data_IF_346913874844
#
_entry.id   IF_346913874844
#
_cell.length_a   1.000
_cell.length_b   1.000
_cell.length_c   1.000
_cell.angle_alpha   90.00
_cell.angle_beta   90.00
_cell.angle_gamma   90.00
#
_symmetry.space_group_name_H-M   'P 1'
#
loop_
_entity.id
_entity.type
_entity.pdbx_description
1 polymer ?
#
# COMPACT_ATOMS: atom_id res chain seq x y z
N UNK A 1 -21.14 -32.31 -5.83
CA UNK A 1 -22.04 -31.09 -5.38
C UNK A 1 -21.66 -31.62 -3.74
N UNK A 2 -21.65 -29.91 -3.22
CA UNK A 2 -20.65 -29.68 -1.65
C UNK A 2 -22.06 -28.75 -1.17
N UNK A 3 -22.89 -29.06 -0.81
CA UNK A 3 -24.16 -28.73 0.10
C UNK A 3 -23.72 -27.45 0.46
N UNK A 4 -24.25 -26.35 0.29
CA UNK A 4 -23.95 -24.98 0.83
C UNK A 4 -24.92 -24.84 2.12
N UNK A 5 -24.36 -25.25 2.97
CA UNK A 5 -25.03 -24.92 4.25
C UNK A 5 -25.87 -23.22 4.27
N UNK A 6 -27.15 -23.04 4.19
CA UNK A 6 -27.63 -21.66 4.55
C UNK A 6 -26.46 -21.11 5.41
N UNK A 7 -26.22 -19.35 5.13
CA UNK A 7 -26.01 -18.38 6.10
C UNK A 7 -26.12 -18.54 7.75
N UNK A 8 -25.32 -19.40 8.33
CA UNK A 8 -25.11 -19.19 9.60
C UNK A 8 -25.09 -17.68 10.51
N UNK A 9 -26.30 -17.06 10.60
CA UNK A 9 -26.24 -15.62 11.05
C UNK A 9 -25.15 -15.44 12.43
N UNK A 10 -23.61 -15.26 11.97
CA UNK A 10 -22.61 -14.99 12.77
C UNK A 10 -23.03 -13.24 13.75
N UNK A 11 -22.92 -13.46 14.47
CA UNK A 11 -23.14 -12.19 15.24
C UNK A 11 -21.96 -10.99 14.84
N UNK A 12 -22.65 -10.71 13.56
CA UNK A 12 -22.03 -9.27 13.44
C UNK A 12 -22.51 -8.13 14.32
N UNK A 13 -22.87 -7.72 15.51
CA UNK A 13 -23.59 -6.66 16.00
C UNK A 13 -23.14 -5.17 15.51
N UNK A 14 -22.19 -5.18 15.00
CA UNK A 14 -21.54 -3.87 14.63
C UNK A 14 -22.41 -3.09 13.92
N UNK A 15 -23.16 -3.20 12.68
CA UNK A 15 -23.34 -2.20 11.25
C UNK A 15 -25.24 -2.43 11.07
N UNK A 16 -26.17 -3.28 11.98
CA UNK A 16 -27.44 -2.88 11.82
C UNK A 16 -27.94 -1.38 11.97
N UNK A 17 -26.74 -0.98 12.59
CA UNK A 17 -27.62 0.45 12.76
C UNK A 17 -26.79 1.98 12.05
N UNK A 18 -25.97 1.69 10.95
CA UNK A 18 -25.43 2.58 10.29
C UNK A 18 -25.63 2.39 8.90
N UNK A 19 -27.14 2.85 8.49
CA UNK A 19 -27.64 3.07 7.13
C UNK A 19 -28.65 3.18 7.49
N UNK A 20 -29.28 4.18 7.97
CA UNK A 20 -30.44 5.11 7.49
C UNK A 20 -30.16 6.48 6.86
N UNK A 21 -30.16 6.56 5.46
CA UNK A 21 -29.80 7.84 5.30
C UNK A 21 -30.66 8.81 5.29
N UNK A 22 -30.47 9.90 5.42
CA UNK A 22 -31.20 11.03 5.86
C UNK A 22 -30.90 11.90 4.61
N UNK A 23 -31.85 12.26 4.00
CA UNK A 23 -31.66 12.71 3.20
C UNK A 23 -31.73 14.38 3.28
N UNK A 24 -30.88 15.58 3.13
CA UNK A 24 -30.88 16.87 2.79
C UNK A 24 -30.50 17.63 2.03
N UNK A 25 -31.21 17.97 1.01
CA UNK A 25 -31.03 19.08 0.18
C UNK A 25 -31.23 20.29 0.69
N UNK A 26 -29.92 20.91 -0.01
CA UNK A 26 -29.42 22.55 1.07
C UNK A 26 -28.97 22.62 2.28
N UNK A 27 -27.61 23.03 2.35
CA UNK A 27 -26.89 24.25 2.99
C UNK A 27 -26.06 24.05 4.64
N UNK A 28 -24.99 24.47 4.43
CA UNK A 28 -24.07 24.42 5.65
C UNK A 28 -23.63 23.21 6.52
N UNK A 29 -22.14 23.50 6.15
CA UNK A 29 -21.33 22.33 6.91
C UNK A 29 -20.84 22.62 8.30
N UNK A 30 -21.99 22.29 9.36
CA UNK A 30 -21.78 21.75 10.46
C UNK A 30 -21.48 20.38 10.54
N UNK A 31 -20.72 19.06 10.25
CA UNK A 31 -20.78 18.23 10.26
C UNK A 31 -20.07 17.42 12.13
N UNK A 32 -21.02 17.82 13.03
CA UNK A 32 -20.84 17.46 14.58
C UNK A 32 -22.38 16.49 14.94
N UNK A 33 -22.37 15.76 13.85
CA UNK A 33 -23.50 14.59 14.41
C UNK A 33 -23.24 14.40 15.67
N UNK A 34 -24.07 14.89 16.34
CA UNK A 34 -23.99 14.36 18.40
C UNK A 34 -23.76 12.74 17.55
N UNK A 35 -23.23 11.99 18.67
CA UNK A 35 -22.97 11.00 19.37
C UNK A 35 -24.63 10.34 19.29
N UNK A 36 -24.70 9.47 18.62
CA UNK A 36 -26.31 8.62 18.86
C UNK A 36 -25.92 8.28 20.70
N UNK A 37 -27.14 8.18 21.34
CA UNK A 37 -27.51 7.78 22.12
C UNK A 37 -28.03 6.45 22.55
N UNK A 38 -27.24 5.48 22.89
CA UNK A 38 -27.79 4.25 22.99
C UNK A 38 -28.19 3.99 24.76
N UNK A 39 -29.32 2.50 24.47
CA UNK A 39 -29.66 1.68 25.48
C UNK A 39 -28.70 1.13 26.12
N UNK A 40 -29.15 0.85 27.40
CA UNK A 40 -28.19 -0.42 27.98
C UNK A 40 -28.08 -1.74 27.42
N UNK A 41 -29.11 -1.60 26.84
CA UNK A 41 -29.09 -3.52 26.06
C UNK A 41 -28.22 -2.88 24.57
N UNK A 42 -28.82 -2.49 24.18
CA UNK A 42 -27.88 -2.31 22.51
C UNK A 42 -26.41 -2.49 22.90
N UNK A 43 -25.49 -1.38 24.28
CA UNK A 43 -24.29 -1.35 24.54
C UNK A 43 -24.21 -2.96 24.70
N UNK A 44 -24.92 -3.49 25.38
CA UNK A 44 -24.63 -4.61 26.15
C UNK A 44 -25.12 -6.06 25.44
N UNK A 45 -25.57 -5.39 24.01
CA UNK A 45 -25.97 -6.45 22.58
C UNK A 45 -24.70 -7.03 21.75
N UNK A 46 -23.81 -6.23 22.02
CA UNK A 46 -22.74 -6.42 21.86
C UNK A 46 -21.67 -7.24 22.44
N UNK A 47 -22.01 -8.08 23.75
CA UNK A 47 -20.84 -8.65 24.31
C UNK A 47 -20.64 -10.10 24.07
N UNK A 48 -19.24 -10.42 23.86
CA UNK A 48 -18.80 -12.03 23.38
C UNK A 48 -18.87 -12.63 24.88
N UNK A 49 -19.41 -13.49 24.59
CA UNK A 49 -19.38 -14.68 25.28
C UNK A 49 -19.06 -15.69 25.26
N UNK A 50 -18.77 -16.85 25.77
CA UNK A 50 -18.23 -18.14 25.31
C UNK A 50 -19.11 -18.74 24.33
N UNK A 51 -20.67 -18.21 24.39
CA UNK A 51 -21.55 -19.06 23.60
C UNK A 51 -21.09 -18.53 22.16
N UNK A 52 -20.80 -16.88 21.84
CA UNK A 52 -20.45 -15.78 20.51
C UNK A 52 -19.76 -17.10 19.57
N UNK A 53 -20.14 -17.12 18.72
CA UNK A 53 -19.72 -17.66 17.40
C UNK A 53 -18.80 -16.27 16.37
N UNK A 54 -17.84 -16.33 16.44
CA UNK A 54 -16.92 -15.68 15.80
C UNK A 54 -17.25 -16.30 13.76
N UNK A 55 -16.91 -15.01 13.11
CA UNK A 55 -16.64 -15.34 11.89
C UNK A 55 -15.33 -16.07 11.68
N UNK A 56 -14.86 -17.03 11.37
CA UNK A 56 -13.44 -17.70 10.84
C UNK A 56 -13.02 -16.70 10.14
N UNK A 57 -10.98 -16.48 10.51
CA UNK A 57 -10.58 -15.59 9.64
C UNK A 57 -10.38 -16.10 8.76
N UNK A 58 -11.07 -15.70 7.26
CA UNK A 58 -10.93 -15.98 5.87
C UNK A 58 -9.80 -15.35 5.27
N UNK A 59 -8.32 -15.55 4.91
CA UNK A 59 -7.52 -15.45 4.56
C UNK A 59 -7.94 -15.26 2.87
N UNK A 60 -7.45 -13.99 2.17
CA UNK A 60 -7.45 -13.59 0.94
C UNK A 60 -6.24 -14.26 0.13
N UNK A 61 -4.79 -13.61 1.28
CA UNK A 61 -3.94 -13.91 0.25
C UNK A 61 -2.48 -13.60 1.31
N UNK A 62 -1.67 -14.61 0.86
CA UNK A 62 -1.02 -15.53 1.53
C UNK A 62 0.58 -15.31 0.50
N UNK A 63 2.00 -14.97 1.48
CA UNK A 63 2.75 -14.28 1.10
C UNK A 63 4.19 -15.58 1.64
N UNK A 64 5.10 -15.94 0.71
CA UNK A 64 6.36 -16.87 0.96
C UNK A 64 5.40 -18.29 1.63
N UNK A 65 5.50 -18.91 2.50
CA UNK A 65 5.25 -20.35 2.76
C UNK A 65 3.23 -20.06 2.39
N UNK A 66 2.27 -20.97 1.67
CA UNK A 66 1.11 -21.14 1.38
C UNK A 66 0.31 -21.35 2.51
N UNK A 67 1.45 -21.73 3.56
CA UNK A 67 0.03 -22.22 4.99
C UNK A 67 0.30 -20.77 6.18
N UNK A 68 1.42 -20.44 6.08
CA UNK A 68 1.81 -19.44 7.15
C UNK A 68 1.38 -18.00 6.96
N UNK A 69 1.44 -17.20 5.98
CA UNK A 69 1.82 -15.39 6.37
C UNK A 69 0.84 -14.75 5.58
N UNK A 70 -0.58 -14.51 6.47
CA UNK A 70 -1.26 -14.32 5.91
C UNK A 70 -1.75 -12.58 5.76
N UNK A 71 -1.16 -12.22 4.43
CA UNK A 71 -1.18 -11.02 4.07
C UNK A 71 -2.65 -10.11 3.75
N UNK A 72 -3.87 -10.72 3.46
CA UNK A 72 -4.67 -9.88 3.56
C UNK A 72 -6.02 -11.08 3.98
N UNK A 73 -7.36 -10.97 4.77
CA UNK A 73 -8.24 -11.68 4.83
C UNK A 73 -9.45 -10.59 4.93
N UNK A 74 -11.05 -11.35 4.66
CA UNK A 74 -12.49 -10.94 4.74
C UNK A 74 -11.87 -9.94 6.06
N UNK A 75 -13.01 -9.15 5.67
CA UNK A 75 -13.26 -8.06 6.92
C UNK A 75 -11.96 -6.65 7.44
N UNK A 76 -10.94 -7.25 6.62
CA UNK A 76 -9.83 -6.57 7.39
C UNK A 76 -9.04 -5.37 5.92
N UNK A 77 -8.28 -4.39 6.32
CA UNK A 77 -7.49 -3.74 5.46
C UNK A 77 -5.83 -4.87 5.05
N UNK A 78 -5.10 -4.27 4.28
CA UNK A 78 -3.94 -4.38 4.20
C UNK A 78 -2.97 -3.42 2.81
N UNK A 79 -1.61 -3.59 3.33
CA UNK A 79 -0.97 -2.18 2.79
C UNK A 79 0.15 -2.96 1.84
N UNK A 80 0.32 -2.37 0.82
CA UNK A 80 1.97 -2.78 -0.09
C UNK A 80 2.15 -1.21 -0.35
N UNK A 81 3.74 -1.12 0.47
CA UNK A 81 4.08 -0.36 0.72
C UNK A 81 5.89 0.12 -0.10
N UNK A 82 6.41 0.85 -0.62
CA UNK A 82 7.76 1.10 -1.21
C UNK A 82 7.76 1.97 -1.48
N UNK A 83 9.42 2.51 -1.88
CA UNK A 83 9.60 3.69 -2.80
C UNK A 83 8.97 3.77 -4.22
N UNK A 84 8.88 5.29 -4.73
CA UNK A 84 8.33 5.59 -6.20
C UNK A 84 9.27 4.56 -7.23
N UNK A 85 8.55 3.82 -8.16
CA UNK A 85 8.86 2.42 -9.41
C UNK A 85 9.64 1.57 -8.44
N UNK A 86 9.02 1.29 -7.21
CA UNK A 86 10.04 -0.16 -6.45
C UNK A 86 9.17 -1.56 -7.28
N UNK A 87 8.00 -1.52 -7.64
CA UNK A 87 7.47 -2.61 -8.48
C UNK A 87 5.96 -2.65 -7.55
N UNK A 88 5.74 -2.25 -6.79
CA UNK A 88 4.08 -2.56 -5.87
C UNK A 88 2.77 -2.24 -6.85
N UNK A 89 2.83 -1.99 -7.95
CA UNK A 89 2.06 -2.21 -8.89
C UNK A 89 2.00 -3.65 -9.91
N UNK A 90 3.16 -3.94 -10.13
CA UNK A 90 3.45 -5.64 -10.30
C UNK A 90 3.07 -6.35 -9.63
N UNK A 91 3.11 -6.41 -8.19
CA UNK A 91 2.42 -7.21 -6.99
C UNK A 91 1.43 -7.36 -7.03
N UNK A 92 0.74 -6.08 -7.33
CA UNK A 92 -0.98 -5.59 -7.46
C UNK A 92 -1.43 -6.92 -8.84
N UNK A 93 -0.84 -6.58 -9.85
CA UNK A 93 -0.94 -7.45 -11.00
C UNK A 93 -0.57 -9.03 -10.89
N UNK A 94 0.04 -9.17 -10.14
CA UNK A 94 0.47 -11.06 -9.80
C UNK A 94 -0.78 -11.56 -8.73
N UNK A 95 -1.24 -10.82 -7.54
CA UNK A 95 -2.02 -11.11 -6.51
C UNK A 95 -3.32 -11.37 -7.72
N UNK A 96 -3.61 -10.08 -8.65
CA UNK A 96 -4.95 -10.58 -9.07
C UNK A 96 -4.76 -11.75 -10.65
N UNK A 97 -3.55 -11.79 -10.80
CA UNK A 97 -3.15 -13.03 -11.98
C UNK A 97 -3.17 -14.92 -11.43
N UNK A 98 -2.96 -14.58 -10.00
CA UNK A 98 -3.00 -15.42 -8.77
C UNK A 98 -4.38 -16.13 -8.06
N UNK A 99 -5.18 -15.27 -8.41
CA UNK A 99 -6.32 -15.42 -7.75
C UNK A 99 -7.33 -15.77 -9.39
N UNK A 100 -6.79 -15.54 -9.98
CA UNK A 100 -7.42 -15.89 -11.32
C UNK A 100 -6.84 -17.44 -11.53
N UNK A 101 -5.95 -18.20 -11.69
CA UNK A 101 -5.45 -19.03 -11.44
C UNK A 101 -5.47 -19.92 -10.78
N UNK A 102 -6.09 -19.76 -9.58
CA UNK A 102 -6.31 -20.67 -8.51
C UNK A 102 -4.09 -21.55 -7.95
N UNK A 103 -3.43 -20.06 -8.37
CA UNK A 103 -1.93 -20.54 -8.31
C UNK A 103 -1.37 -21.87 -9.44
N UNK A 104 -2.23 -22.01 -10.29
CA UNK A 104 -1.78 -23.82 -10.69
C UNK A 104 -0.62 -23.32 -11.69
N UNK A 105 -0.86 -21.95 -12.48
CA UNK A 105 0.33 -21.95 -13.78
C UNK A 105 1.19 -20.29 -13.63
N UNK A 106 2.24 -21.03 -13.30
CA UNK A 106 3.66 -19.89 -13.24
C UNK A 106 3.82 -19.62 -12.12
N UNK A 107 5.22 -18.78 -12.06
CA UNK A 107 5.84 -17.97 -10.74
C UNK A 107 4.85 -16.51 -10.58
N UNK A 108 4.19 -17.05 -8.96
CA UNK A 108 3.68 -15.77 -8.59
C UNK A 108 4.17 -15.43 -7.24
N UNK A 109 5.81 -15.24 -6.94
CA UNK A 109 6.43 -14.84 -6.20
C UNK A 109 6.15 -15.48 -4.80
N UNK A 110 5.96 -16.40 -4.81
CA UNK A 110 5.49 -17.21 -3.47
C UNK A 110 4.27 -16.24 -3.32
N UNK A 111 3.52 -15.33 -3.57
CA UNK A 111 2.30 -15.07 -3.54
C UNK A 111 1.05 -16.37 -3.89
N UNK A 112 -0.15 -16.11 -2.55
CA UNK A 112 -0.84 -16.98 -3.16
C UNK A 112 -2.47 -16.70 -2.58
N UNK A 113 -2.71 -16.10 -3.71
CA UNK A 113 -4.41 -15.72 -3.53
C UNK A 113 -5.51 -16.67 -3.61
N UNK A 114 -6.46 -16.65 -3.22
CA UNK A 114 -7.45 -17.31 -2.68
C UNK A 114 -8.35 -17.41 -4.09
N UNK A 115 -8.82 -18.46 -5.09
CA UNK A 115 -9.41 -17.98 -6.20
C UNK A 115 -10.67 -16.94 -6.08
N UNK A 116 -10.85 -16.17 -7.14
CA UNK A 116 -11.39 -15.77 -7.02
C UNK A 116 -13.40 -16.30 -7.59
N UNK A 117 -13.09 -16.76 -7.83
CA UNK A 117 -14.35 -18.19 -8.67
C UNK A 117 -15.30 -16.97 -9.23
N UNK A 118 -15.07 -16.50 -10.35
CA UNK A 118 -15.95 -15.52 -10.83
C UNK A 118 -16.37 -14.41 -10.29
N UNK A 119 -16.17 -13.95 -9.08
CA UNK A 119 -16.34 -12.78 -8.19
C UNK A 119 -15.82 -11.86 -8.51
N UNK A 120 -15.74 -10.52 -8.39
CA UNK A 120 -15.76 -9.42 -8.76
C UNK A 120 -13.64 -9.06 -8.39
N UNK A 121 -13.10 -8.18 -9.08
CA UNK A 121 -12.10 -7.98 -8.83
C UNK A 121 -12.00 -6.86 -9.10
N UNK A 122 -11.95 -5.57 -8.06
CA UNK A 122 -11.63 -4.29 -8.33
C UNK A 122 -10.14 -3.63 -8.17
N UNK A 123 -9.60 -3.09 -9.05
CA UNK A 123 -8.16 -2.44 -8.84
C UNK A 123 -8.81 -1.05 -9.35
N UNK A 124 -8.46 -0.13 -8.41
CA UNK A 124 -8.46 1.26 -8.70
C UNK A 124 -7.05 1.91 -9.04
N UNK A 125 -6.94 2.99 -9.49
CA UNK A 125 -5.45 3.81 -10.05
C UNK A 125 -6.17 5.01 -9.62
N UNK A 126 -5.24 5.98 -8.80
CA UNK A 126 -5.44 7.40 -8.81
C UNK A 126 -4.12 8.43 -9.36
N UNK A 127 -3.32 7.75 -9.75
CA UNK A 127 -1.57 7.96 -10.15
C UNK A 127 -0.88 8.01 -11.40
N UNK A 128 -1.43 7.01 -11.90
CA UNK A 128 -1.09 6.40 -13.43
C UNK A 128 -1.71 7.06 -14.62
N UNK A 129 -1.29 7.16 -15.49
CA UNK A 129 -2.18 7.63 -16.83
C UNK A 129 -2.57 6.23 -17.61
N UNK A 130 -3.64 6.70 -18.50
CA UNK A 130 -4.39 5.30 -19.35
C UNK A 130 -3.62 3.94 -20.08
N UNK A 131 -2.02 4.50 -20.14
CA UNK A 131 -1.28 3.90 -21.03
C UNK A 131 -0.62 2.80 -20.31
N UNK A 132 -0.53 3.36 -18.86
CA UNK A 132 0.52 2.57 -17.78
C UNK A 132 -0.75 1.53 -17.51
N UNK A 133 -1.65 1.65 -17.46
CA UNK A 133 -3.31 1.04 -16.43
C UNK A 133 -3.68 -0.58 -17.84
N UNK A 134 -3.27 0.38 -19.08
CA UNK A 134 -3.25 -0.95 -20.29
C UNK A 134 -2.09 -1.69 -20.06
N UNK A 135 -1.04 -1.31 -19.74
CA UNK A 135 0.29 -1.96 -19.58
C UNK A 135 0.36 -3.27 -18.22
N UNK A 136 -0.32 -2.58 -17.14
CA UNK A 136 -1.11 -3.34 -15.72
C UNK A 136 -2.13 -4.35 -15.90
N UNK A 137 -3.19 -4.08 -17.27
CA UNK A 137 -4.39 -5.24 -17.34
C UNK A 137 -3.28 -6.80 -18.29
N UNK A 138 -2.63 -6.09 -19.22
CA UNK A 138 -1.84 -6.96 -19.93
C UNK A 138 -1.10 -7.84 -19.37
N UNK A 139 -0.40 -7.32 -18.17
CA UNK A 139 0.77 -7.97 -17.44
C UNK A 139 -0.53 -8.95 -16.61
N UNK A 140 -1.19 -8.40 -16.11
CA UNK A 140 -2.26 -9.59 -15.02
C UNK A 140 -2.42 -10.89 -16.57
N UNK A 141 -3.32 -10.79 -17.57
CA UNK A 141 -3.42 -11.11 -18.56
C UNK A 141 -2.41 -12.37 -19.20
N UNK A 142 -0.69 -11.67 -19.11
CA UNK A 142 0.12 -12.66 -19.59
C UNK A 142 0.05 -13.52 -18.29
N UNK A 143 0.61 -13.08 -17.21
CA UNK A 143 1.38 -13.68 -15.77
C UNK A 143 -0.23 -14.64 -15.53
N UNK A 144 -1.53 -14.45 -15.23
CA UNK A 144 -2.68 -15.72 -15.62
C UNK A 144 -2.46 -16.52 -17.18
N UNK A 145 -2.11 -16.53 -17.98
CA UNK A 145 -1.76 -16.93 -19.25
C UNK A 145 -3.34 -17.07 -20.20
N UNK A 146 -3.81 -15.90 -19.71
CA UNK A 146 -5.02 -15.68 -20.67
C UNK A 146 -5.11 -14.93 -22.01
N UNK A 147 -5.81 -14.65 -22.75
CA UNK A 147 -5.87 -13.64 -24.06
C UNK A 147 -6.30 -12.53 -24.16
N UNK A 148 -7.09 -12.31 -23.05
CA UNK A 148 -7.87 -11.36 -22.89
C UNK A 148 -8.46 -11.00 -20.90
N UNK A 149 -8.75 -10.23 -20.55
CA UNK A 149 -9.04 -9.87 -19.06
C UNK A 149 -10.79 -10.52 -19.27
N UNK A 150 -10.96 -11.42 -17.93
CA UNK A 150 -12.02 -11.43 -17.65
C UNK A 150 -13.26 -10.26 -17.18
N UNK A 151 -14.40 -10.31 -17.37
CA UNK A 151 -15.44 -9.45 -17.05
C UNK A 151 -15.56 -8.84 -15.58
N UNK A 152 -15.53 -10.17 -15.23
CA UNK A 152 -15.38 -9.62 -13.45
C UNK A 152 -14.24 -9.15 -12.89
N UNK A 153 -13.34 -8.58 -13.78
CA UNK A 153 -12.21 -7.76 -13.04
C UNK A 153 -12.08 -6.40 -13.98
N UNK A 154 -12.12 -5.38 -12.77
CA UNK A 154 -12.33 -3.89 -12.75
C UNK A 154 -11.17 -3.39 -12.55
N UNK A 155 -10.75 -2.52 -14.02
CA UNK A 155 -9.46 -2.01 -14.12
C UNK A 155 -10.15 -0.22 -14.06
N UNK A 156 -9.97 0.12 -13.02
CA UNK A 156 -10.65 2.08 -12.89
C UNK A 156 -9.45 2.75 -12.78
N UNK A 157 -9.63 3.67 -13.95
CA UNK A 157 -8.61 5.23 -14.09
C UNK A 157 -9.25 5.87 -13.24
N UNK A 158 -8.92 6.16 -12.29
CA UNK A 158 -9.08 7.43 -11.69
C UNK A 158 -8.28 8.60 -11.43
N UNK A 159 -6.94 8.60 -11.67
CA UNK A 159 -6.12 9.86 -12.39
C UNK A 159 -6.56 10.93 -12.92
N UNK A 160 -7.35 10.98 -13.75
CA UNK A 160 -8.04 12.02 -14.79
C UNK A 160 -9.33 12.46 -13.53
N UNK A 161 -9.79 12.05 -12.73
CA UNK A 161 -10.70 12.44 -11.85
C UNK A 161 -9.86 13.42 -10.96
N UNK A 162 -10.92 14.45 -10.37
CA UNK A 162 -10.94 15.53 -9.07
C UNK A 162 -10.58 15.09 -8.24
N UNK A 163 -9.57 15.29 -7.32
CA UNK A 163 -8.96 14.59 -6.14
C UNK A 163 -10.13 15.08 -5.36
N UNK A 164 -10.91 15.93 -4.84
CA UNK A 164 -11.89 15.73 -3.99
C UNK A 164 -12.86 14.91 -4.36
N UNK A 165 -12.77 14.16 -5.34
CA UNK A 165 -14.38 13.70 -5.88
C UNK A 165 -14.09 11.83 -5.96
N UNK A 166 -12.72 11.55 -5.88
CA UNK A 166 -11.71 10.53 -5.73
C UNK A 166 -12.57 9.13 -4.51
N UNK A 167 -12.24 10.27 -3.65
CA UNK A 167 -12.52 9.25 -2.43
C UNK A 167 -14.88 9.25 -2.25
N UNK A 168 -15.08 9.54 -2.66
CA UNK A 168 -16.76 9.95 -2.52
C UNK A 168 -16.89 9.03 -3.99
N UNK A 169 -16.69 9.06 -4.93
CA UNK A 169 -16.76 8.17 -6.09
C UNK A 169 -16.36 6.32 -5.45
N UNK A 170 -15.07 6.49 -5.08
CA UNK A 170 -14.84 4.97 -4.61
C UNK A 170 -15.66 4.48 -3.44
N UNK A 171 -16.62 5.85 -2.62
CA UNK A 171 -17.41 5.30 -1.82
C UNK A 171 -18.80 4.54 -2.55
N UNK A 172 -19.05 5.91 -3.22
CA UNK A 172 -20.69 5.26 -4.36
C UNK A 172 -20.44 3.91 -4.91
N UNK A 173 -19.16 3.42 -5.42
CA UNK A 173 -18.95 2.24 -5.80
C UNK A 173 -19.22 0.69 -4.90
N UNK A 174 -18.56 0.92 -3.86
CA UNK A 174 -18.34 0.27 -2.96
C UNK A 174 -19.58 -0.06 -2.14
N UNK A 175 -20.45 1.18 -1.98
CA UNK A 175 -21.73 0.77 -1.94
C UNK A 175 -23.00 0.72 -2.54
N UNK A 176 -22.78 0.41 -4.15
CA UNK A 176 -23.68 -0.29 -4.97
C UNK A 176 -24.02 -1.48 -4.75
N UNK A 177 -24.91 -1.86 -4.94
CA UNK A 177 -25.82 -3.64 -5.00
C UNK A 177 -25.13 -4.26 -6.10
N UNK A 178 -24.62 -3.66 -7.13
CA UNK A 178 -23.72 -4.73 -8.64
C UNK A 178 -22.38 -4.69 -8.13
N UNK A 179 -21.85 -3.89 -7.19
CA UNK A 179 -20.55 -4.19 -6.51
C UNK A 179 -20.28 -5.16 -4.93
N UNK A 180 -21.58 -6.07 -5.01
CA UNK A 180 -21.57 -6.66 -3.75
C UNK A 180 -21.08 -7.79 -4.22
N UNK A 181 -20.19 -8.36 -2.82
CA UNK A 181 -19.26 -10.24 -3.16
C UNK A 181 -18.59 -9.96 -3.96
N UNK A 182 -17.75 -8.24 -3.88
CA UNK A 182 -16.49 -8.19 -4.73
C UNK A 182 -15.41 -8.79 -3.75
N UNK A 183 -14.90 -9.71 -4.04
CA UNK A 183 -13.51 -11.46 -3.74
C UNK A 183 -12.40 -10.14 -3.18
N UNK A 184 -12.01 -9.13 -4.07
CA UNK A 184 -11.03 -8.34 -3.75
C UNK A 184 -11.10 -6.59 -4.57
N UNK A 185 -10.40 -5.61 -3.18
CA UNK A 185 -10.05 -4.87 -3.69
C UNK A 185 -8.87 -4.34 -3.16
N UNK A 186 -8.36 -3.38 -4.48
CA UNK A 186 -7.14 -2.62 -5.08
C UNK A 186 -7.50 -1.58 -4.92
N UNK A 187 -6.22 -0.48 -4.23
CA UNK A 187 -6.85 1.04 -4.48
C UNK A 187 -5.17 1.32 -4.33
N UNK A 188 -4.67 1.83 -5.41
CA UNK A 188 -3.25 2.47 -5.75
C UNK A 188 -3.53 3.74 -5.51
N UNK A 189 -2.89 3.85 -4.55
CA UNK A 189 -2.81 5.52 -4.05
C UNK A 189 -3.80 6.20 -3.22
N UNK A 190 -3.86 5.42 -2.16
CA UNK A 190 -4.53 5.56 -0.81
C UNK A 190 -4.60 7.35 -0.42
N UNK A 191 -2.98 7.66 -0.46
CA UNK A 191 -2.96 9.28 -0.65
C UNK A 191 -3.69 10.16 -0.97
N UNK A 192 -4.11 10.03 -2.13
CA UNK A 192 -4.89 10.90 -2.87
C UNK A 192 -6.44 10.86 -2.49
N UNK A 193 -6.59 10.06 -1.69
CA UNK A 193 -8.36 10.07 -1.17
C UNK A 193 -8.61 11.35 -0.42
N UNK A 194 -7.06 11.81 0.07
CA UNK A 194 -7.01 12.91 1.27
C UNK A 194 -6.93 14.01 0.64
N UNK A 195 -7.28 15.00 0.91
CA UNK A 195 -6.84 16.92 0.80
C UNK A 195 -5.63 16.59 1.51
N UNK A 196 -5.24 16.29 2.73
CA UNK A 196 -3.61 16.46 3.63
C UNK A 196 -3.06 15.54 4.20
N UNK A 197 -2.62 14.99 3.61
CA UNK A 197 -1.46 13.43 4.03
C UNK A 197 -1.11 13.52 5.70
N UNK A 198 -0.80 14.71 5.84
CA UNK A 198 -0.60 15.47 7.52
C UNK A 198 -1.68 15.84 8.74
N UNK A 199 -3.11 16.01 7.83
CA UNK A 199 -3.99 15.70 8.56
C UNK A 199 -4.62 14.76 9.65
N UNK A 200 -4.45 14.62 10.51
CA UNK A 200 -4.82 13.22 11.22
C UNK A 200 -6.48 12.97 11.00
N UNK A 201 -7.26 13.64 11.61
CA UNK A 201 -8.50 13.41 11.13
C UNK A 201 -8.90 13.01 10.23
N UNK A 202 -8.50 13.71 8.81
CA UNK A 202 -8.90 12.99 6.97
C UNK A 202 -7.95 11.26 7.22
N UNK A 203 -6.67 11.36 7.87
CA UNK A 203 -6.37 9.90 7.69
C UNK A 203 -7.26 8.74 8.29
N UNK A 204 -7.80 9.13 9.56
CA UNK A 204 -8.75 8.81 10.11
C UNK A 204 -9.82 8.52 9.85
N UNK A 205 -10.25 9.54 9.38
CA UNK A 205 -11.59 8.95 8.78
C UNK A 205 -11.97 8.29 7.72
N UNK A 206 -10.84 8.38 6.47
CA UNK A 206 -10.51 7.58 5.57
C UNK A 206 -9.94 5.63 5.81
N UNK A 207 -9.29 5.91 6.78
CA UNK A 207 -8.68 4.59 7.51
C UNK A 207 -10.18 3.70 8.40
N UNK A 208 -11.19 4.57 8.78
CA UNK A 208 -12.14 3.66 9.95
C UNK A 208 -13.11 3.80 8.57
N UNK A 209 -13.56 4.55 7.51
CA UNK A 209 -14.67 4.13 6.54
C UNK A 209 -14.50 3.13 6.28
N UNK A 210 -12.97 2.70 5.30
CA UNK A 210 -12.52 1.53 5.02
C UNK A 210 -12.74 0.56 5.69
N UNK A 211 -12.08 0.34 7.07
CA UNK A 211 -12.34 -0.50 7.78
C UNK A 211 -13.58 -1.43 8.81
N UNK A 212 -14.53 0.27 7.94
CA UNK A 212 -16.21 -0.38 8.57
C UNK A 212 -16.82 -1.35 7.40
N UNK A 213 -16.20 -0.61 6.10
CA UNK A 213 -17.03 -0.93 4.90
C UNK A 213 -16.63 -2.35 4.86
N UNK A 214 -14.86 -3.06 5.05
CA UNK A 214 -14.43 -4.13 4.77
C UNK A 214 -15.11 -4.91 5.91
N UNK A 215 -15.35 -4.89 6.96
CA UNK A 215 -16.07 -5.57 7.65
C UNK A 215 -17.60 -5.91 7.41
N UNK A 216 -18.27 -4.79 7.21
CA UNK A 216 -20.10 -4.97 7.02
C UNK A 216 -20.15 -5.72 5.51
N UNK A 217 -19.08 -5.62 5.13
CA UNK A 217 -19.81 -6.36 3.80
C UNK A 217 -18.22 -7.69 3.49
N UNK A 218 -17.67 -8.17 4.69
CA UNK A 218 -17.08 -9.20 4.93
C UNK A 218 -15.86 -8.93 3.17
N UNK A 219 -15.26 -7.89 2.96
CA UNK A 219 -14.24 -8.16 2.08
C UNK A 219 -12.98 -7.57 2.45
N UNK A 220 -11.87 -8.44 1.44
CA UNK A 220 -10.68 -7.89 2.01
C UNK A 220 -10.05 -6.51 1.38
N UNK A 221 -9.42 -5.63 1.52
CA UNK A 221 -9.26 -4.04 0.50
C UNK A 221 -7.71 -3.81 1.07
N UNK A 222 -6.70 -4.25 -0.10
CA UNK A 222 -5.34 -3.70 -0.50
C UNK A 222 -5.29 -2.45 -0.84
N UNK A 223 -4.63 -1.47 0.11
CA UNK A 223 -3.87 -0.76 -0.58
C UNK A 223 -2.73 -0.51 -0.42
N UNK A 224 -2.28 0.41 -1.72
CA UNK A 224 -1.08 1.20 -2.04
C UNK A 224 -0.34 2.09 -1.75
N UNK A 225 0.51 2.45 -1.14
CA UNK A 225 1.44 3.50 -0.40
C UNK A 225 2.73 3.89 -0.52
N UNK A 226 2.86 5.02 -0.78
CA UNK A 226 4.77 5.27 -1.02
C UNK A 226 4.74 4.71 0.57
N UNK A 227 6.18 4.80 0.46
CA UNK A 227 7.60 4.87 1.99
C UNK A 227 7.72 6.78 1.49
N UNK A 228 7.98 7.10 2.81
CA UNK A 228 8.07 8.59 2.88
C UNK A 228 9.55 8.72 2.05
N UNK A 229 10.09 9.28 1.01
CA UNK A 229 11.44 9.69 0.04
C UNK A 229 12.45 9.28 1.36
N UNK A 230 13.67 8.42 0.67
CA UNK A 230 14.54 8.33 1.78
C UNK A 230 14.38 7.77 3.30
N UNK A 231 13.13 6.92 3.02
CA UNK A 231 13.21 6.10 4.66
C UNK A 231 12.01 4.99 4.26
N UNK A 232 12.05 4.29 5.03
CA UNK A 232 11.52 2.84 4.98
C UNK A 232 10.14 3.00 5.81
N UNK A 233 9.29 3.91 5.92
CA UNK A 233 8.27 4.32 6.91
C UNK A 233 7.14 4.80 5.52
N UNK A 234 6.05 3.95 5.99
CA UNK A 234 4.83 4.53 4.81
C UNK A 234 4.60 5.87 5.04
N UNK A 235 4.33 6.71 3.66
CA UNK A 235 3.52 8.37 4.03
C UNK A 235 2.85 8.85 4.81
N UNK A 236 3.20 9.71 5.31
CA UNK A 236 2.29 10.67 6.63
C UNK A 236 1.93 9.93 7.73
N UNK A 237 0.51 10.74 7.98
CA UNK A 237 -0.01 10.37 9.36
C UNK A 237 -1.35 8.93 9.02
N UNK A 238 -1.34 8.78 7.48
CA UNK A 238 -2.11 7.98 6.93
C UNK A 238 -1.27 6.28 7.02
N UNK A 239 0.06 6.30 7.14
CA UNK A 239 0.53 5.25 7.05
C UNK A 239 0.98 4.73 8.32
N UNK A 240 0.88 6.11 9.19
CA UNK A 240 1.23 5.61 11.02
C UNK A 240 0.26 4.79 11.43
N UNK A 241 -1.44 5.11 10.76
CA UNK A 241 -2.84 5.23 11.41
C UNK A 241 -2.86 3.95 10.62
N UNK A 242 -2.45 3.43 9.29
CA UNK A 242 -2.72 2.06 8.60
C UNK A 242 -2.13 1.19 9.32
N UNK A 243 -0.42 1.00 9.59
CA UNK A 243 -0.47 0.15 10.77
C UNK A 243 -0.59 -0.37 11.74
N UNK A 244 -1.36 0.54 12.41
CA UNK A 244 -2.50 0.19 13.65
C UNK A 244 -3.83 -0.11 13.45
N UNK A 245 -4.04 -0.20 12.08
CA UNK A 245 -5.60 -0.35 11.58
C UNK A 245 -5.69 -1.84 10.82
N UNK A 246 -4.17 -2.29 9.85
CA UNK A 246 -4.54 -3.21 9.10
C UNK A 246 -3.77 -4.77 9.23
N UNK A 247 -4.11 -5.58 8.76
CA UNK A 247 -3.90 -7.08 9.17
C UNK A 247 -2.70 -7.45 8.61
N UNK A 248 -2.29 -7.10 7.70
CA UNK A 248 -1.13 -6.97 7.37
C UNK A 248 -0.31 -5.78 6.28
N UNK A 249 1.11 -5.98 6.28
CA UNK A 249 1.70 -4.53 5.26
C UNK A 249 3.42 -5.44 4.78
N UNK A 250 3.04 -5.13 3.66
CA UNK A 250 4.45 -5.31 2.76
C UNK A 250 5.50 -4.37 2.30
N UNK A 251 6.57 -4.37 2.42
CA UNK A 251 7.26 -3.85 1.84
C UNK A 251 7.96 -4.11 0.18
N UNK A 252 7.57 -3.12 -0.89
CA UNK A 252 8.43 -3.34 -2.10
C UNK A 252 9.63 -2.76 -2.17
N UNK A 253 10.71 -3.46 -2.19
CA UNK A 253 11.84 -2.35 -2.69
C UNK A 253 12.96 -3.46 -3.82
N UNK A 254 13.49 -1.94 -4.53
CA UNK A 254 14.30 -2.21 -5.79
C UNK A 254 15.40 -1.67 -5.92
N UNK A 255 16.44 -2.46 -5.82
CA UNK A 255 17.93 -1.85 -6.20
C UNK A 255 17.96 -1.96 -7.69
N UNK A 256 18.29 -0.36 -8.12
CA UNK A 256 18.05 -0.10 -9.33
C UNK A 256 19.30 -0.46 -10.42
N UNK A 257 20.64 -0.63 -9.73
CA UNK A 257 22.10 -0.43 -10.18
C UNK A 257 21.71 -2.18 -10.68
N UNK A 258 21.49 -3.39 -9.88
CA UNK A 258 21.24 -4.80 -10.12
C UNK A 258 19.84 -4.96 -10.89
N UNK A 259 18.65 -4.19 -10.85
CA UNK A 259 17.38 -4.53 -10.76
C UNK A 259 16.96 -5.59 -10.72
N UNK A 260 17.10 -5.67 -8.88
CA UNK A 260 16.60 -6.78 -8.32
C UNK A 260 15.36 -6.40 -7.12
N UNK A 261 14.77 -7.03 -6.64
CA UNK A 261 13.47 -6.38 -6.34
C UNK A 261 13.53 -7.47 -5.17
N UNK A 262 13.08 -7.00 -3.72
CA UNK A 262 12.50 -7.72 -2.83
C UNK A 262 10.89 -7.56 -2.31
N UNK A 263 10.45 -8.87 -1.53
CA UNK A 263 9.07 -8.10 -1.05
C UNK A 263 9.61 -8.67 0.34
N UNK A 264 9.53 -7.98 1.16
CA UNK A 264 9.83 -7.47 2.83
C UNK A 264 8.40 -7.78 3.44
N UNK A 265 8.40 -8.55 4.95
CA UNK A 265 7.66 -8.35 5.59
C UNK A 265 7.46 -7.07 6.67
N UNK A 266 6.99 -6.83 6.74
CA UNK A 266 6.65 -5.30 7.94
C UNK A 266 5.61 -5.72 9.28
N UNK A 267 4.29 -6.09 8.94
CA UNK A 267 3.55 -5.77 9.89
C UNK A 267 2.59 -7.38 9.24
N UNK A 268 2.26 -8.45 10.33
CA UNK A 268 1.21 -9.19 10.43
C UNK A 268 0.32 -9.58 11.21
N UNK A 269 -0.59 -9.69 11.61
CA UNK A 269 -1.36 -9.81 12.95
C UNK A 269 -1.77 -11.01 13.12
N UNK A 270 -2.19 -11.97 11.95
CA UNK A 270 -3.00 -13.38 11.70
C UNK A 270 -1.75 -14.20 11.74
N UNK A 271 -0.44 -14.08 11.97
CA UNK A 271 0.57 -15.09 11.65
C UNK A 271 1.69 -14.50 11.65
N UNK A 272 2.44 -15.10 11.53
CA UNK A 272 4.04 -14.76 11.75
C UNK A 272 4.86 -14.66 10.41
N UNK A 273 5.89 -13.59 10.39
CA UNK A 273 6.08 -12.89 9.10
C UNK A 273 6.87 -14.29 8.27
N UNK A 274 6.88 -14.03 7.40
CA UNK A 274 7.81 -14.64 5.94
C UNK A 274 8.84 -14.16 5.31
N UNK A 275 10.19 -14.96 5.14
CA UNK A 275 11.76 -14.97 4.64
C UNK A 275 11.42 -14.23 3.33
N UNK A 276 11.84 -12.63 3.38
CA UNK A 276 12.06 -12.18 2.01
C UNK A 276 12.53 -12.98 1.02
N UNK A 277 11.39 -12.11 -0.18
CA UNK A 277 11.48 -13.31 -1.18
C UNK A 277 12.20 -12.07 -2.48
N UNK A 278 12.65 -12.78 -3.68
CA UNK A 278 13.69 -11.72 -4.19
C UNK A 278 13.72 -12.34 -5.21
N UNK A 279 13.40 -11.36 -6.14
CA UNK A 279 12.45 -11.64 -7.75
C UNK A 279 13.44 -10.59 -8.19
N UNK A 280 13.57 -10.97 -10.33
CA UNK A 280 13.83 -10.10 -10.72
C UNK A 280 12.90 -10.07 -12.25
N UNK A 281 13.32 -9.39 -13.27
CA UNK A 281 12.58 -9.56 -14.66
C UNK A 281 13.63 -10.56 -15.32
N UNK A 282 12.37 -11.63 -15.94
CA UNK A 282 13.47 -12.53 -16.74
C UNK A 282 13.10 -11.88 -18.28
N UNK A 283 13.67 -12.23 -19.28
CA UNK A 283 13.88 -11.40 -20.39
C UNK A 283 13.24 -12.47 -21.31
N UNK A 284 13.51 -13.95 -20.99
CA UNK A 284 13.37 -15.22 -22.06
C UNK A 284 11.51 -15.56 -21.54
N UNK A 285 11.17 -15.00 -20.30
CA UNK A 285 9.98 -15.70 -19.57
C UNK A 285 8.98 -14.24 -20.08
N UNK A 286 9.79 -13.33 -20.29
CA UNK A 286 9.21 -11.44 -20.22
C UNK A 286 8.42 -11.08 -19.15
N UNK A 287 8.40 -12.03 -17.79
CA UNK A 287 8.02 -11.76 -16.74
C UNK A 287 8.83 -11.52 -15.20
N UNK A 288 8.25 -11.56 -13.96
CA UNK A 288 9.00 -11.26 -13.06
C UNK A 288 8.97 -12.92 -12.17
N UNK A 289 9.94 -12.97 -11.83
CA UNK A 289 10.65 -14.62 -11.25
C UNK A 289 11.17 -14.79 -10.24
N UNK A 290 11.10 -15.62 -9.53
CA UNK A 290 11.76 -16.01 -7.98
C UNK A 290 12.70 -16.14 -8.10
N UNK A 291 13.75 -15.82 -7.09
CA UNK A 291 15.09 -16.01 -6.89
C UNK A 291 15.50 -17.42 -6.26
N UNK A 292 16.34 -18.28 -6.66
CA UNK A 292 16.30 -19.53 -5.67
C UNK A 292 17.96 -20.01 -5.55
N UNK A 293 18.31 -21.15 -4.60
CA UNK A 293 19.55 -21.10 -4.37
C UNK A 293 20.81 -19.67 -3.98
N UNK A 294 21.77 -20.03 -5.27
CA UNK A 294 22.70 -18.96 -5.30
C UNK A 294 22.12 -17.64 -5.41
N UNK A 295 21.28 -17.43 -6.29
CA UNK A 295 20.74 -16.45 -7.02
C UNK A 295 19.99 -15.18 -5.88
N UNK A 296 19.49 -16.16 -4.95
CA UNK A 296 18.53 -15.66 -4.12
C UNK A 296 19.82 -14.90 -3.08
N UNK A 297 21.19 -15.85 -2.82
CA UNK A 297 21.75 -15.30 -1.85
C UNK A 297 22.46 -14.07 -2.18
N UNK A 298 23.06 -13.84 -3.31
CA UNK A 298 23.16 -12.88 -3.96
C UNK A 298 22.45 -11.70 -4.08
N UNK A 299 21.30 -12.00 -4.74
CA UNK A 299 20.34 -11.14 -4.54
C UNK A 299 19.93 -10.39 -3.09
N UNK A 300 19.99 -11.24 -2.34
CA UNK A 300 19.39 -11.10 -0.25
C UNK A 300 21.14 -9.93 -0.21
N UNK A 301 22.47 -10.51 -0.54
CA UNK A 301 23.58 -9.10 -0.01
C UNK A 301 23.36 -7.99 -0.93
N UNK A 302 22.86 -8.24 -2.24
CA UNK A 302 23.10 -6.67 -2.85
C UNK A 302 21.70 -5.65 -1.85
N UNK A 303 20.57 -6.37 -1.70
CA UNK A 303 19.69 -5.48 -1.14
C UNK A 303 20.50 -5.09 0.50
N UNK A 304 20.33 -6.07 1.14
CA UNK A 304 20.81 -5.65 2.38
C UNK A 304 22.28 -4.42 2.26
N UNK A 305 23.27 -4.34 1.52
CA UNK A 305 23.98 -3.77 1.44
C UNK A 305 23.48 -2.27 0.57
N UNK A 306 22.00 -2.59 -0.15
CA UNK A 306 21.64 -1.45 -0.72
C UNK A 306 21.22 -0.33 0.71
N UNK A 307 20.39 -1.72 1.61
CA UNK A 307 20.03 -0.70 2.79
C UNK A 307 20.70 -0.29 3.64
N UNK A 308 22.12 -0.76 4.13
CA UNK A 308 22.80 -0.30 4.78
C UNK A 308 23.37 0.91 4.06
N UNK A 309 23.76 1.00 3.20
CA UNK A 309 24.55 2.22 2.72
C UNK A 309 23.16 3.78 2.81
N UNK A 310 22.23 2.82 2.38
CA UNK A 310 21.34 4.21 2.20
C UNK A 310 20.52 4.65 4.21
N UNK A 311 20.77 4.05 4.78
CA UNK A 311 20.81 3.97 6.54
C UNK A 311 22.03 4.97 7.05
N UNK A 312 23.11 4.61 6.07
CA UNK A 312 24.26 5.46 6.83
C UNK A 312 24.56 6.56 6.08
N UNK A 313 24.12 6.99 4.42
CA UNK A 313 24.08 7.98 4.17
C UNK A 313 22.57 8.55 5.34
N UNK A 314 21.51 8.33 5.65
CA UNK A 314 20.44 9.12 6.27
C UNK A 314 21.30 9.47 7.32
N UNK A 315 21.68 9.06 8.53
CA UNK A 315 22.62 9.17 9.24
C UNK A 315 23.31 10.17 9.11
N UNK A 316 24.48 10.32 8.41
CA UNK A 316 25.28 11.11 7.86
C UNK A 316 24.65 12.22 7.53
N UNK A 317 23.61 12.32 6.82
CA UNK A 317 22.70 13.82 6.70
C UNK A 317 22.28 13.91 7.67
N UNK A 318 21.62 13.69 8.46
CA UNK A 318 20.93 13.92 9.73
C UNK A 318 21.83 14.57 10.68
N UNK A 319 23.26 14.01 10.90
CA UNK A 319 24.17 14.73 11.70
C UNK A 319 24.72 15.92 11.10
N UNK A 320 24.64 15.84 9.34
CA UNK A 320 25.60 17.16 8.93
C UNK A 320 24.36 18.01 8.96
N UNK A 321 22.74 18.00 9.18
CA UNK A 321 22.12 19.01 8.92
C UNK A 321 21.07 19.33 11.14
N UNK A 322 22.48 18.52 11.77
CA UNK A 322 22.01 19.11 13.07
C UNK A 322 22.07 20.41 13.53
N UNK A 323 20.75 21.49 14.23
CA UNK A 323 21.14 22.96 13.90
C UNK A 323 20.69 23.64 12.82
N UNK A 324 20.88 23.03 11.75
CA UNK A 324 20.44 23.79 10.45
C UNK A 324 19.32 23.11 9.82
N UNK A 325 18.00 24.07 9.00
CA UNK A 325 17.70 23.50 8.14
C UNK A 325 18.20 23.26 6.54
N UNK A 326 19.19 24.16 6.19
CA UNK A 326 19.31 24.64 4.81
C UNK A 326 20.57 25.26 4.69
N UNK A 327 21.54 24.20 4.41
CA UNK A 327 22.72 23.96 3.93
C UNK A 327 23.34 24.51 2.06
N UNK A 328 24.03 25.27 2.59
CA UNK A 328 25.13 25.90 1.03
C UNK A 328 26.09 24.75 0.93
N UNK A 329 26.05 24.23 -0.44
CA UNK A 329 27.07 23.14 -0.62
C UNK A 329 28.44 23.10 0.05
N UNK A 330 28.99 24.22 -0.23
CA UNK A 330 30.46 24.63 0.36
C UNK A 330 30.11 23.97 2.18
N UNK A 331 29.44 24.46 2.94
CA UNK A 331 29.21 24.31 4.09
C UNK A 331 28.72 22.57 4.56
N UNK A 332 27.50 22.13 3.58
CA UNK A 332 27.75 20.90 3.69
C UNK A 332 28.83 19.85 3.57
N UNK A 333 29.49 20.38 2.05
CA UNK A 333 30.90 19.34 2.19
C UNK A 333 31.73 20.04 3.30
N UNK A 334 32.03 20.66 3.73
CA UNK A 334 32.56 20.84 5.11
C UNK A 334 31.87 19.78 6.18
N UNK A 335 30.89 19.97 6.41
CA UNK A 335 30.65 18.90 7.42
C UNK A 335 30.66 17.66 7.42
N UNK A 336 30.36 17.49 6.31
CA UNK A 336 30.74 15.58 5.93
C UNK A 336 31.75 15.25 5.60
N UNK A 337 32.74 16.09 5.08
CA UNK A 337 34.24 16.04 5.29
C UNK A 337 35.18 15.51 6.76
N UNK A 338 33.97 17.03 7.56
CA UNK A 338 34.54 16.56 9.21
C UNK A 338 33.61 15.66 9.77
N UNK A 339 33.01 14.41 9.68
CA UNK A 339 32.17 13.82 10.06
C UNK A 339 32.82 12.42 9.24
N UNK A 340 33.34 12.55 8.50
CA UNK A 340 34.13 11.03 7.92
C UNK A 340 34.78 11.28 7.39
N UNK A 341 35.93 12.28 7.51
CA UNK A 341 37.39 12.52 6.88
C UNK A 341 37.66 12.49 5.31
N UNK A 342 36.55 12.24 4.76
CA UNK A 342 36.89 11.98 3.43
C UNK A 342 37.29 13.20 2.72
N UNK A 343 38.06 13.12 1.43
CA UNK A 343 38.30 14.08 0.39
C UNK A 343 36.62 15.07 0.10
N UNK A 344 36.82 16.01 -0.75
CA UNK A 344 35.90 17.24 -0.89
C UNK A 344 35.08 16.53 -2.16
N UNK A 345 36.04 15.77 -3.24
CA UNK A 345 34.93 15.04 -4.30
C UNK A 345 34.43 13.92 -3.72
N UNK A 346 35.07 13.19 -2.72
CA UNK A 346 34.17 12.34 -2.14
C UNK A 346 33.12 12.29 -1.67
N UNK A 347 33.02 13.72 -0.56
CA UNK A 347 31.85 14.48 -0.27
C UNK A 347 30.76 14.81 -1.21
N UNK A 348 31.48 15.47 -1.99
CA UNK A 348 30.24 15.87 -3.17
C UNK A 348 29.70 14.26 -4.00
N UNK A 349 30.18 13.02 -3.99
CA UNK A 349 29.91 11.77 -3.92
C UNK A 349 28.81 11.47 -3.42
N UNK A 350 29.18 11.43 -2.47
CA UNK A 350 27.91 11.47 -0.88
C UNK A 350 26.75 11.90 -1.06
N UNK A 351 26.60 13.41 -1.41
CA UNK A 351 25.45 14.11 -1.74
C UNK A 351 24.75 14.15 -2.57
N UNK A 352 25.64 13.52 -4.17
CA UNK A 352 24.82 12.90 -5.29
C UNK A 352 24.11 11.81 -5.09
N UNK A 353 24.85 10.84 -3.96
CA UNK A 353 23.93 10.09 -3.62
C UNK A 353 22.45 9.94 -3.01
N UNK A 354 22.99 10.83 -2.08
CA UNK A 354 22.26 10.95 -1.20
C UNK A 354 20.81 11.90 -1.93
N UNK A 355 21.04 12.97 -2.77
CA UNK A 355 20.05 13.10 -3.73
C UNK A 355 19.40 12.41 -4.87
N UNK A 356 20.45 11.02 -4.88
CA UNK A 356 19.27 9.69 -5.66
C UNK A 356 18.64 8.98 -5.00
N UNK A 357 19.08 8.89 -3.71
CA UNK A 357 17.95 8.73 -3.03
C UNK A 357 17.13 8.99 -1.73
N UNK A 358 16.99 10.25 -2.51
CA UNK A 358 15.84 11.46 -2.05
C UNK A 358 16.27 11.01 -0.61
N UNK A 359 17.24 11.36 -0.13
CA UNK A 359 17.91 11.55 1.31
C UNK A 359 17.67 13.19 1.41
N UNK A 360 18.36 13.70 0.70
CA UNK A 360 18.53 15.18 0.52
C UNK A 360 17.97 15.98 -0.64
N UNK A 361 17.37 16.68 -0.68
CA UNK A 361 16.64 17.85 -2.00
C UNK A 361 17.84 19.00 -2.03
N UNK A 362 17.16 19.58 -3.04
CA UNK A 362 17.72 21.03 -3.30
C UNK A 362 16.49 22.05 -3.52
N UNK A 363 16.99 23.30 -2.59
CA UNK A 363 15.86 24.34 -2.71
C UNK A 363 15.98 25.66 -2.70
N UNK A 364 16.12 26.61 -3.28
CA UNK A 364 16.83 27.95 -3.63
C UNK A 364 18.46 28.08 -3.92
N UNK A 365 18.76 26.67 -4.57
CA UNK A 365 20.11 26.70 -4.41
C UNK A 365 21.05 26.00 -3.35
N UNK A 366 20.27 26.07 -2.06
CA UNK A 366 20.35 25.08 -1.29
C UNK A 366 20.26 23.50 -0.53
N UNK A 367 20.81 23.23 0.56
CA UNK A 367 20.52 21.66 0.36
C UNK A 367 19.59 21.67 1.66
N UNK A 368 18.55 20.53 1.90
CA UNK A 368 17.88 20.62 2.87
C UNK A 368 18.02 18.87 2.98
N UNK A 369 17.31 18.40 4.32
CA UNK A 369 16.94 16.84 4.26
C UNK A 369 15.49 17.15 3.42
N UNK A 370 15.43 15.65 3.12
CA UNK A 370 14.28 15.62 2.24
C UNK A 370 12.93 15.58 2.89
N UNK A 371 11.95 16.30 2.54
CA UNK A 371 10.36 16.26 3.47
C UNK A 371 9.77 16.47 2.45
N UNK A 372 8.88 15.54 1.95
CA UNK A 372 7.49 15.78 0.88
C UNK A 372 6.62 17.02 0.98
N UNK A 373 5.87 17.08 2.22
CA UNK A 373 4.92 17.93 2.01
C UNK A 373 5.91 19.42 1.71
N UNK A 374 6.81 19.55 1.77
CA UNK A 374 7.70 20.86 0.92
C UNK A 374 7.69 20.90 -0.83
N UNK A 375 8.03 20.04 -0.51
CA UNK A 375 8.20 19.00 -2.23
C UNK A 375 7.15 19.43 -3.12
N UNK A 376 6.16 18.83 -2.88
CA UNK A 376 4.28 18.71 -3.42
C UNK A 376 4.11 19.80 -3.64
N UNK A 377 3.98 20.97 -2.58
CA UNK A 377 3.56 22.28 -2.43
C UNK A 377 4.97 23.25 -3.65
N UNK A 378 5.83 22.84 -3.67
CA UNK A 378 6.08 23.76 -4.20
C UNK A 378 6.22 23.29 -6.06
N UNK A 379 5.88 22.01 -5.98
CA UNK A 379 5.74 21.71 -7.57
C UNK A 379 4.43 22.37 -8.04
N UNK A 380 3.70 22.77 -7.22
CA UNK A 380 2.36 22.82 -7.69
C UNK A 380 2.29 24.96 -7.73
N UNK A 381 3.34 25.13 -7.45
CA UNK A 381 3.83 26.85 -8.04
C UNK A 381 4.05 27.08 -8.94
N UNK A 382 5.04 26.04 -9.89
CA UNK A 382 5.70 26.31 -11.39
C UNK A 382 4.57 26.39 -12.48
N UNK A 383 4.25 27.85 -13.09
CA UNK A 383 3.66 27.17 -14.43
C UNK A 383 3.58 26.92 -14.89
N UNK A 384 3.07 25.86 -15.74
CA UNK A 384 2.68 25.15 -16.92
C UNK A 384 3.68 25.03 -18.06
#
# INVERSE_FOLDING_TARGET
MRDQEPNQDFADPYWHSAGNGVKTLNGKHSNHKHPKVYSIDELLASRITSQTKARPLEPLVRIGRKDRSIFAARGDLSFITGQAKSGKSTIGSIIIASALTNNQSGDFLEIYAEPCQGRKIVYIDTEQSDQSLVKFRDNICKYAGLAQLPEHVYILAYAGRERAERLEMIKQLMENEEMKDTHLWLIDGIIDLIGDMNNIDQSNEVLDYFGGIAKKQNMGIIFFIHENPGSAKMTGHLGTGAERKCAGTIAVKKDRAKQVHSIEPRLFRHSSDFEPIYFNYCPDSRRMVSLYGAARQDAQKTMDRETQKTEELRELAETCFEGDHLLMNKALVARIRNETGVSARSANTKIKEMLERQILAKVEGKYTLYDEAIHKNNAIQMPL
#
